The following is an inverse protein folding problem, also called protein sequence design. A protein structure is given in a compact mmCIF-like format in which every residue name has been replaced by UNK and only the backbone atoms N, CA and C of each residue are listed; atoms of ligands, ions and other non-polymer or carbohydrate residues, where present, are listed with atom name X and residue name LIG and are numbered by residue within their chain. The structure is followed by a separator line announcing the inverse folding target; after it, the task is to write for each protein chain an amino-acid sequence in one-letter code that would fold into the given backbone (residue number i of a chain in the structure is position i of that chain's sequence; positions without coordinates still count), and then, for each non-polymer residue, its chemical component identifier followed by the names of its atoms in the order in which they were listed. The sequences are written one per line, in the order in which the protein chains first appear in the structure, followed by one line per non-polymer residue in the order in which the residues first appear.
data_IF_783238475874
#
_entry.id   IF_783238475874
#
_cell.length_a   1.000
_cell.length_b   1.000
_cell.length_c   1.000
_cell.angle_alpha   90.00
_cell.angle_beta   90.00
_cell.angle_gamma   90.00
#
_symmetry.space_group_name_H-M   'P 1'
#
loop_
_entity.id
_entity.type
_entity.pdbx_description
1 polymer ?
#
# COMPACT_ATOMS: atom_id res chain seq x y z
N UNK A 1 14.58 -8.89 -10.82
CA UNK A 1 14.10 -9.08 -8.96
C UNK A 1 13.02 -9.22 -8.55
N UNK A 2 12.42 -10.43 -7.61
CA UNK A 2 11.35 -11.24 -7.65
C UNK A 2 10.22 -10.07 -6.62
N UNK A 3 9.08 -10.39 -6.60
CA UNK A 3 8.34 -9.78 -6.05
C UNK A 3 8.48 -9.48 -4.66
N UNK A 4 8.83 -10.30 -3.79
CA UNK A 4 9.49 -10.23 -2.30
C UNK A 4 10.81 -9.82 -2.07
N UNK A 5 11.87 -9.63 -2.90
CA UNK A 5 12.89 -9.12 -2.98
C UNK A 5 12.73 -7.30 -3.32
N UNK A 6 12.08 -7.15 -3.85
CA UNK A 6 11.61 -5.60 -4.43
C UNK A 6 10.85 -5.03 -2.91
N UNK A 7 9.79 -5.81 -2.53
CA UNK A 7 8.96 -5.70 -1.44
C UNK A 7 10.10 -5.29 -0.23
N UNK A 8 11.27 -6.22 0.26
CA UNK A 8 11.91 -5.76 1.00
C UNK A 8 12.66 -4.70 0.87
N UNK A 9 13.43 -4.67 -0.31
CA UNK A 9 13.72 -3.65 -0.88
C UNK A 9 12.99 -2.05 -0.40
N UNK A 10 11.82 -2.22 -1.40
CA UNK A 10 10.66 -0.82 -0.85
C UNK A 10 10.37 -0.62 -0.07
N UNK A 11 10.53 -1.61 1.32
CA UNK A 11 9.88 -1.55 2.32
C UNK A 11 11.04 -0.52 3.60
N UNK A 12 12.40 -0.86 3.29
CA UNK A 12 13.34 -0.25 3.71
C UNK A 12 13.52 0.92 3.28
N UNK A 13 13.77 0.98 2.00
CA UNK A 13 13.71 2.65 1.28
C UNK A 13 12.72 3.39 1.76
N UNK A 14 11.47 3.00 2.13
CA UNK A 14 10.41 3.84 2.21
C UNK A 14 9.94 4.17 3.56
N UNK A 15 10.32 3.41 4.41
CA UNK A 15 10.22 3.54 6.05
C UNK A 15 11.25 2.97 7.20
N UNK A 16 12.20 2.21 5.93
CA UNK A 16 13.53 1.98 7.33
C UNK A 16 13.83 0.69 7.75
N UNK A 17 11.96 -0.20 7.69
CA UNK A 17 12.33 -1.99 8.10
C UNK A 17 13.25 -2.32 7.62
N UNK A 18 13.52 -3.65 8.17
CA UNK A 18 14.48 -4.80 8.29
C UNK A 18 13.72 -5.83 7.93
N UNK A 19 14.24 -7.28 7.54
CA UNK A 19 13.45 -8.14 7.60
C UNK A 19 13.08 -8.74 8.93
N UNK A 20 13.98 -8.65 9.93
CA UNK A 20 13.83 -8.83 10.84
C UNK A 20 12.27 -8.39 11.49
N UNK A 21 11.96 -6.99 11.18
CA UNK A 21 11.19 -6.32 11.77
C UNK A 21 9.25 -6.11 11.53
N UNK A 22 9.36 -7.47 10.94
CA UNK A 22 8.13 -7.77 9.61
C UNK A 22 8.40 -9.25 9.62
N UNK A 23 6.48 -9.67 9.58
CA UNK A 23 6.11 -10.83 9.06
C UNK A 23 5.50 -10.75 7.95
N UNK A 24 5.60 -11.61 6.99
CA UNK A 24 4.76 -11.72 6.20
C UNK A 24 3.28 -12.05 6.22
N UNK A 25 2.32 -12.00 6.17
CA UNK A 25 1.33 -12.73 6.55
C UNK A 25 0.60 -13.10 5.71
N UNK A 26 0.55 -12.28 4.05
CA UNK A 26 0.28 -13.03 2.99
C UNK A 26 0.59 -12.11 1.61
N UNK A 27 0.19 -12.64 0.29
CA UNK A 27 0.16 -11.26 -0.39
C UNK A 27 -0.95 -11.68 -1.63
N UNK A 28 -1.11 -10.68 -2.22
CA UNK A 28 -2.22 -10.93 -3.68
C UNK A 28 -1.60 -11.81 -4.20
N UNK A 29 -2.76 -12.41 -5.06
CA UNK A 29 -2.52 -13.88 -6.35
C UNK A 29 -1.99 -13.33 -7.51
N UNK A 30 -2.22 -12.39 -7.36
CA UNK A 30 -2.49 -12.23 -9.33
C UNK A 30 -1.60 -10.05 -9.20
N UNK A 31 -0.59 -10.20 -10.33
CA UNK A 31 -0.42 -8.46 -9.90
C UNK A 31 -1.71 -7.35 -10.95
N UNK A 32 -1.91 -6.76 -10.01
CA UNK A 32 -2.70 -5.85 -9.89
C UNK A 32 -2.48 -4.40 -10.76
N UNK A 33 -3.14 -3.83 -11.63
CA UNK A 33 -2.68 -2.76 -12.46
C UNK A 33 -3.60 -1.59 -12.45
N UNK A 34 -2.78 -0.40 -12.42
CA UNK A 34 -3.78 1.05 -12.61
C UNK A 34 -2.63 1.61 -14.01
N UNK A 35 -3.84 2.54 -14.99
CA UNK A 35 -3.31 2.98 -15.67
C UNK A 35 -3.15 4.44 -14.94
N UNK A 36 -2.21 5.34 -15.35
CA UNK A 36 -1.83 6.63 -14.94
C UNK A 36 -2.90 7.79 -16.24
N UNK A 37 -4.03 8.35 -15.93
CA UNK A 37 -4.24 9.31 -16.68
C UNK A 37 -3.53 9.87 -17.68
N UNK A 38 -3.35 10.13 -19.21
CA UNK A 38 -2.76 11.20 -19.93
C UNK A 38 -2.21 12.36 -19.06
N UNK A 39 -3.30 13.19 -18.54
CA UNK A 39 -2.79 14.10 -17.93
C UNK A 39 -1.67 14.40 -16.95
N UNK A 40 -1.56 13.26 -15.84
CA UNK A 40 -0.69 13.23 -15.11
C UNK A 40 0.68 12.79 -15.64
N UNK A 41 0.88 11.83 -16.62
CA UNK A 41 2.17 11.19 -17.06
C UNK A 41 3.22 12.08 -17.74
N UNK A 42 4.21 11.36 -16.82
CA UNK A 42 5.67 12.85 -17.23
C UNK A 42 6.05 12.64 -18.39
N UNK A 43 6.41 13.73 -18.97
CA UNK A 43 7.41 13.99 -19.85
C UNK A 43 8.46 13.18 -20.20
N UNK A 44 9.21 12.76 -19.20
CA UNK A 44 10.16 11.91 -19.06
C UNK A 44 10.07 10.36 -19.53
N UNK A 45 8.87 10.08 -19.09
CA UNK A 45 8.23 8.36 -19.06
C UNK A 45 7.90 8.17 -21.04
N UNK A 46 8.03 9.45 -21.80
CA UNK A 46 7.92 9.34 -23.45
C UNK A 46 7.01 8.09 -23.63
N UNK A 47 5.86 8.04 -23.34
CA UNK A 47 4.86 7.00 -23.62
C UNK A 47 4.87 6.28 -23.90
N UNK A 48 6.53 5.45 -23.18
CA UNK A 48 6.79 4.24 -23.05
C UNK A 48 5.86 3.44 -21.83
N UNK A 49 5.28 4.36 -21.08
CA UNK A 49 4.36 3.47 -19.73
C UNK A 49 3.73 4.42 -18.99
N UNK A 50 2.52 4.10 -18.97
CA UNK A 50 0.91 4.58 -18.64
C UNK A 50 0.40 4.36 -16.96
N UNK A 51 1.00 3.27 -17.12
CA UNK A 51 0.38 2.67 -15.20
C UNK A 51 1.43 1.61 -14.75
N UNK A 52 1.02 1.15 -13.40
CA UNK A 52 1.93 0.11 -13.28
C UNK A 52 1.10 -0.84 -12.57
N UNK A 53 1.86 -2.46 -12.49
CA UNK A 53 1.21 -3.46 -12.11
C UNK A 53 2.06 -4.07 -10.63
N UNK A 54 1.53 -4.37 -9.79
CA UNK A 54 1.77 -4.22 -8.15
C UNK A 54 1.46 -5.54 -7.43
N UNK A 55 2.33 -6.55 -6.81
CA UNK A 55 1.77 -7.33 -5.91
C UNK A 55 1.85 -6.49 -4.20
N UNK A 56 0.58 -6.50 -4.09
CA UNK A 56 0.18 -6.36 -2.59
C UNK A 56 0.72 -7.42 -1.54
N UNK A 57 1.57 -7.00 -0.55
CA UNK A 57 1.98 -7.80 0.72
C UNK A 57 1.26 -7.34 1.62
N UNK A 58 0.83 -8.16 2.52
CA UNK A 58 0.29 -8.07 4.08
C UNK A 58 1.49 -8.01 5.00
N UNK A 59 1.87 -7.25 5.82
CA UNK A 59 2.76 -7.48 6.61
C UNK A 59 1.79 -6.91 8.01
N UNK A 60 3.32 -7.75 9.10
CA UNK A 60 2.67 -7.37 10.71
C UNK A 60 4.12 -6.76 10.91
N UNK A 61 3.97 -5.90 11.82
CA UNK A 61 5.13 -5.06 12.06
C UNK A 61 5.40 -6.32 13.65
N UNK A 62 6.57 -6.55 13.94
CA UNK A 62 6.97 -7.63 14.76
C UNK A 62 8.08 -6.48 15.87
N UNK A 63 8.55 -5.86 15.39
CA UNK A 63 9.50 -4.86 15.71
C UNK A 63 8.60 -3.68 16.17
N UNK A 64 9.02 -2.73 16.47
CA UNK A 64 8.51 -1.39 17.76
C UNK A 64 8.05 -0.21 16.84
N UNK A 65 7.65 0.71 16.98
CA UNK A 65 6.76 1.84 16.10
C UNK A 65 8.24 2.22 15.91
N UNK A 66 9.09 2.52 16.63
CA UNK A 66 10.49 3.57 17.14
C UNK A 66 11.41 2.69 15.76
N UNK A 67 11.35 1.70 15.39
CA UNK A 67 11.67 0.79 13.87
C UNK A 67 11.37 1.43 12.92
N UNK A 68 10.61 2.00 12.91
CA UNK A 68 10.36 2.97 11.74
C UNK A 68 11.13 4.09 11.55
N UNK A 69 11.56 4.41 10.30
CA UNK A 69 12.55 5.75 10.03
C UNK A 69 12.51 5.62 8.75
N UNK A 70 11.79 6.62 8.12
CA UNK A 70 11.38 7.50 6.98
C UNK A 70 12.97 7.92 6.22
N UNK A 71 14.09 8.10 7.58
CA UNK A 71 15.20 9.31 6.52
C UNK A 71 16.31 7.99 6.74
N UNK A 72 15.63 6.68 6.59
CA UNK A 72 16.94 5.59 6.45
C UNK A 72 17.90 5.28 5.16
N UNK A 73 17.17 6.02 3.97
CA UNK A 73 17.81 6.04 2.83
C UNK A 73 18.39 7.55 2.42
N UNK A 74 18.97 8.05 1.32
CA UNK A 74 19.17 9.03 1.14
C UNK A 74 17.98 9.65 0.08
N UNK A 75 16.91 9.26 0.28
CA UNK A 75 15.92 10.18 -0.70
C UNK A 75 14.57 9.32 0.04
N UNK A 76 14.45 10.57 0.98
CA UNK A 76 13.07 9.92 2.04
C UNK A 76 11.69 10.67 0.83
N UNK A 77 10.95 9.15 0.95
CA UNK A 77 9.84 9.38 -0.30
C UNK A 77 8.35 10.37 0.96
N UNK A 78 8.76 10.36 2.29
CA UNK A 78 7.88 10.68 2.87
C UNK A 78 8.19 11.33 4.05
N UNK A 79 7.68 11.99 4.44
CA UNK A 79 7.83 13.01 6.37
C UNK A 79 7.10 12.42 7.01
N UNK A 80 6.13 11.66 7.07
CA UNK A 80 5.36 11.55 8.45
C UNK A 80 4.83 9.76 7.93
N UNK A 81 4.14 9.37 9.64
CA UNK A 81 3.90 7.99 9.14
C UNK A 81 2.80 8.08 9.92
N UNK A 82 1.59 7.09 10.35
CA UNK A 82 0.86 6.85 11.33
C UNK A 82 -0.22 5.63 11.49
N UNK A 83 -0.13 4.82 12.15
CA UNK A 83 -1.39 4.20 12.10
C UNK A 83 -2.48 4.40 11.50
N UNK A 84 -3.13 3.48 10.75
CA UNK A 84 -4.80 4.20 10.58
C UNK A 84 -5.67 2.81 10.49
N UNK A 85 -6.92 2.80 10.36
CA UNK A 85 -7.94 2.26 9.78
C UNK A 85 -7.57 1.38 8.51
N UNK A 86 -7.60 0.03 8.55
CA UNK A 86 -7.66 -0.90 7.57
C UNK A 86 -8.14 -0.19 6.20
N UNK A 87 -9.54 0.37 5.96
CA UNK A 87 -9.85 0.01 4.34
C UNK A 87 -9.97 2.09 4.06
N UNK A 88 -9.08 2.45 5.51
CA UNK A 88 -9.26 4.19 5.46
C UNK A 88 -8.25 4.67 3.80
N UNK A 89 -7.46 3.87 3.45
CA UNK A 89 -6.69 3.94 2.16
C UNK A 89 -7.10 4.33 0.94
N UNK A 90 -8.33 3.41 0.79
CA UNK A 90 -9.30 3.85 -0.19
C UNK A 90 -10.02 5.05 -0.59
N UNK A 91 -10.05 5.82 0.42
CA UNK A 91 -10.82 7.03 0.38
C UNK A 91 -9.94 7.86 0.38
N UNK A 92 -8.86 7.84 0.59
CA UNK A 92 -7.79 8.71 0.49
C UNK A 92 -6.65 8.61 -0.84
N UNK A 93 -6.93 7.46 -1.28
CA UNK A 93 -5.75 7.51 -2.46
C UNK A 93 -6.72 8.56 -4.13
N UNK A 94 -5.72 9.33 -4.35
CA UNK A 94 -5.79 9.75 -5.78
C UNK A 94 -6.90 8.65 -7.12
N UNK A 95 -7.81 9.43 -7.38
CA UNK A 95 -8.83 8.47 -8.01
C UNK A 95 -8.47 7.17 -9.10
N UNK A 96 -7.63 7.40 -9.20
CA UNK A 96 -6.77 6.39 -10.61
C UNK A 96 -6.58 5.19 -9.92
N UNK A 97 -6.06 5.12 -8.81
CA UNK A 97 -5.23 4.28 -8.16
C UNK A 97 -6.72 3.16 -7.15
N UNK A 98 -7.42 3.76 -7.06
CA UNK A 98 -8.74 3.27 -6.19
C UNK A 98 -9.15 1.94 -6.64
N UNK A 99 -9.36 1.78 -7.78
CA UNK A 99 -9.60 0.72 -8.09
C UNK A 99 -8.69 -0.31 -7.51
N UNK A 100 -7.40 -0.87 -7.59
CA UNK A 100 -6.28 -1.24 -7.14
C UNK A 100 -6.16 -1.27 -5.79
N UNK A 101 -6.47 -0.23 -4.71
CA UNK A 101 -6.08 -0.24 -3.48
C UNK A 101 -7.38 -1.27 -2.92
N UNK A 102 -8.50 -0.90 -3.43
CA UNK A 102 -10.08 -1.81 -2.89
C UNK A 102 -10.08 -3.23 -2.94
N UNK A 103 -8.96 -3.29 -4.52
CA UNK A 103 -9.13 -4.92 -4.88
C UNK A 103 -7.86 -5.52 -3.57
N UNK A 104 -6.84 -5.11 -3.95
CA UNK A 104 -5.95 -5.52 -3.09
C UNK A 104 -5.92 -5.43 -1.42
N UNK A 105 -6.82 -4.36 -0.90
CA UNK A 105 -7.57 -4.98 0.70
C UNK A 105 -8.44 -5.87 0.43
N UNK A 106 -9.35 -6.21 -0.08
CA UNK A 106 -10.54 -7.44 -0.12
C UNK A 106 -9.64 -8.26 -0.07
N UNK A 107 -8.96 -8.67 -1.32
CA UNK A 107 -8.60 -9.88 -1.21
C UNK A 107 -7.19 -10.25 -0.02
N UNK A 108 -6.88 -9.60 0.37
CA UNK A 108 -6.02 -9.43 1.85
C UNK A 108 -6.96 -9.97 2.54
N UNK A 109 -7.97 -8.80 2.81
CA UNK A 109 -8.49 -9.41 4.17
C UNK A 109 -9.44 -10.47 3.93
N UNK A 110 -9.97 -10.84 2.63
CA UNK A 110 -11.00 -12.10 2.49
C UNK A 110 -9.92 -13.64 3.22
N UNK A 111 -8.87 -13.41 2.43
CA UNK A 111 -7.52 -14.47 2.64
C UNK A 111 -7.06 -15.07 4.30
N UNK A 112 -6.64 -13.46 4.55
CA UNK A 112 -5.45 -13.83 5.75
C UNK A 112 -6.50 -13.09 6.88
N UNK A 113 -7.08 -12.16 6.71
CA UNK A 113 -7.87 -11.27 8.07
C UNK A 113 -9.59 -11.97 8.13
N UNK A 114 -9.16 -12.99 8.48
CA UNK A 114 -10.75 -13.48 9.27
C UNK A 114 -11.35 -12.85 10.52
N UNK A 115 -12.93 -12.33 10.12
CA UNK A 115 -13.03 -10.89 10.88
C UNK A 115 -13.66 -9.91 10.56
N UNK A 116 -12.52 -9.34 9.84
CA UNK A 116 -12.09 -8.38 9.34
C UNK A 116 -13.57 -7.68 8.20
N UNK A 117 -14.07 -6.22 8.85
CA UNK A 117 -15.21 -5.73 8.35
C UNK A 117 -15.02 -5.49 6.62
N UNK A 118 -15.73 -5.99 5.79
CA UNK A 118 -15.73 -5.64 4.70
C UNK A 118 -15.58 -3.84 4.55
N UNK A 119 -15.31 -3.73 3.37
CA UNK A 119 -15.27 -1.91 2.97
C UNK A 119 -16.50 -1.25 2.94
N UNK A 120 -17.83 -2.16 2.61
CA UNK A 120 -18.76 -1.58 2.63
C UNK A 120 -19.61 -1.19 4.52
N UNK A 121 -19.14 -2.28 5.10
CA UNK A 121 -19.70 -2.21 6.60
C UNK A 121 -18.69 -0.91 6.97
N UNK A 122 -17.55 -0.93 6.94
CA UNK A 122 -16.37 0.40 7.52
C UNK A 122 -16.98 1.94 7.18
N UNK A 123 -17.46 1.73 5.63
CA UNK A 123 -17.91 3.12 5.24
C UNK A 123 -19.31 3.85 5.80
N UNK A 124 -20.58 2.39 6.07
CA UNK A 124 -21.58 2.60 6.76
C UNK A 124 -21.20 3.23 7.92
N UNK A 125 -20.06 3.01 8.68
CA UNK A 125 -19.57 3.46 10.20
C UNK A 125 -19.29 4.61 10.55
N UNK A 126 -18.76 5.09 9.17
CA UNK A 126 -17.85 6.24 9.61
C UNK A 126 -18.69 7.34 10.26
N UNK A 127 -18.29 8.31 10.64
CA UNK A 127 -19.20 9.29 11.05
C UNK A 127 -18.87 10.19 9.80
N UNK A 128 -20.05 11.04 9.19
CA UNK A 128 -20.17 11.75 7.98
C UNK A 128 -19.94 12.72 8.44
N UNK A 129 -19.29 13.06 7.58
CA UNK A 129 -18.77 14.10 7.52
C UNK A 129 -17.71 14.85 7.90
N UNK A 130 -16.89 14.54 8.28
CA UNK A 130 -15.73 14.41 8.64
C UNK A 130 -14.86 14.48 7.23
N UNK A 131 -15.08 14.70 6.74
CA UNK A 131 -13.71 15.01 5.85
C UNK A 131 -14.09 15.76 5.06
#
# INVERSE_FOLDING_TARGET
ESPETAMYRELYEEVGLLPQHIKIVGRTRDWLRYDVPSHWVRREWRGSYRGQKQIWYLLRLVGRDSDINLRACHHPEFDGWRWHQYWAPVDEVIDFKRDVYLGALKELSSRFLRGMESYEDFTARLPFDNR
#
